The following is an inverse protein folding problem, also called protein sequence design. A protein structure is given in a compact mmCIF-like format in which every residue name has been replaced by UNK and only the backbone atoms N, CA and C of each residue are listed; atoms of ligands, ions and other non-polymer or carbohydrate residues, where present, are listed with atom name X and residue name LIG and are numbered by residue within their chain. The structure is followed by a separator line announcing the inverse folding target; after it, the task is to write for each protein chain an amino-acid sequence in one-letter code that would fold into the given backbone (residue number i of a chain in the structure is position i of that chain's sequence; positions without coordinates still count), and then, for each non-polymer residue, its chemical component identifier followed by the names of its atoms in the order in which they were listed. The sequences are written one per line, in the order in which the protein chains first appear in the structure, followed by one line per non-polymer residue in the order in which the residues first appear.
data_IF_511187390126
#
_entry.id   IF_511187390126
#
_cell.length_a   1.000
_cell.length_b   1.000
_cell.length_c   1.000
_cell.angle_alpha   90.00
_cell.angle_beta   90.00
_cell.angle_gamma   90.00
#
_symmetry.space_group_name_H-M   'P 1'
#
loop_
_entity.id
_entity.type
_entity.pdbx_description
1 polymer ?
#
# COMPACT_ATOMS: atom_id res chain seq x y z
N UNK A 1 51.40 -7.34 45.26
CA UNK A 1 50.50 -6.77 45.45
C UNK A 1 49.56 -5.74 44.58
N UNK A 2 50.56 -4.87 43.82
CA UNK A 2 49.87 -3.97 42.47
C UNK A 2 49.26 -5.56 41.58
N UNK A 3 49.84 -6.61 40.92
CA UNK A 3 49.38 -7.27 40.04
C UNK A 3 48.00 -7.95 40.12
N UNK A 4 47.76 -8.01 41.96
CA UNK A 4 46.46 -8.26 41.87
C UNK A 4 45.29 -7.55 41.83
N UNK A 5 45.82 -6.15 42.49
CA UNK A 5 44.33 -5.49 42.18
C UNK A 5 43.89 -4.95 40.92
N UNK A 6 45.07 -5.45 40.01
CA UNK A 6 44.25 -4.91 38.64
C UNK A 6 43.32 -5.97 37.60
N UNK A 7 43.66 -6.97 38.54
CA UNK A 7 42.39 -8.27 37.81
C UNK A 7 41.48 -8.12 38.59
N UNK A 8 41.33 -7.57 39.86
CA UNK A 8 39.65 -7.56 40.45
C UNK A 8 39.24 -6.03 39.59
N UNK A 9 40.23 -5.46 39.27
CA UNK A 9 39.64 -4.14 38.68
C UNK A 9 38.90 -4.43 37.19
N UNK A 10 39.80 -4.82 36.68
CA UNK A 10 39.16 -5.61 35.15
C UNK A 10 37.94 -6.40 35.18
N UNK A 11 37.74 -7.54 36.19
CA UNK A 11 36.68 -8.13 36.95
C UNK A 11 35.59 -7.47 36.99
N UNK A 12 35.68 -6.06 37.77
CA UNK A 12 34.44 -5.47 38.11
C UNK A 12 33.92 -4.61 36.71
N UNK A 13 35.34 -4.46 35.70
CA UNK A 13 34.45 -3.26 34.70
C UNK A 13 33.58 -4.71 33.27
N UNK A 14 34.22 -5.46 33.93
CA UNK A 14 33.82 -6.61 32.86
C UNK A 14 32.52 -7.24 33.67
N UNK A 15 31.73 -7.01 34.61
CA UNK A 15 30.90 -7.47 35.51
C UNK A 15 29.63 -6.37 35.36
N UNK A 16 30.24 -5.09 35.05
CA UNK A 16 29.25 -3.46 34.27
C UNK A 16 28.70 -3.73 33.02
N UNK A 17 29.07 -4.83 32.18
CA UNK A 17 28.48 -5.21 31.00
C UNK A 17 27.27 -5.84 31.25
N UNK A 18 26.50 -6.16 32.22
CA UNK A 18 25.40 -6.87 32.28
C UNK A 18 24.54 -5.97 31.42
N UNK A 19 24.37 -6.67 30.17
CA UNK A 19 22.92 -6.70 29.05
C UNK A 19 21.76 -5.77 29.95
N UNK A 20 21.88 -4.57 29.30
CA UNK A 20 20.56 -4.07 29.31
C UNK A 20 19.75 -5.00 28.09
N UNK A 21 18.93 -6.12 28.36
CA UNK A 21 18.41 -6.54 27.73
C UNK A 21 17.03 -5.75 27.49
N UNK A 22 16.87 -4.70 26.98
CA UNK A 22 15.85 -4.28 26.98
C UNK A 22 14.75 -4.87 26.27
N UNK A 23 14.28 -5.87 27.09
CA UNK A 23 12.50 -6.35 26.87
C UNK A 23 11.96 -5.63 26.96
N UNK A 24 11.83 -4.38 25.35
CA UNK A 24 11.29 -3.93 24.77
C UNK A 24 9.47 -4.60 24.85
N UNK A 25 8.65 -4.31 26.62
CA UNK A 25 6.99 -4.85 26.50
C UNK A 25 6.62 -4.35 24.79
N UNK A 26 7.02 -5.27 23.58
CA UNK A 26 5.98 -4.21 22.63
C UNK A 26 4.69 -4.63 23.01
N UNK A 27 3.93 -3.26 23.75
CA UNK A 27 2.55 -3.26 23.67
C UNK A 27 1.97 -3.42 22.07
N UNK A 28 1.10 -4.13 22.08
CA UNK A 28 0.89 -4.79 20.43
C UNK A 28 0.45 -3.56 19.95
N UNK A 29 0.79 -3.51 18.20
CA UNK A 29 0.77 -2.36 17.66
C UNK A 29 -1.43 -2.29 17.82
N UNK A 30 -2.11 -1.94 18.35
CA UNK A 30 -3.21 -2.01 18.38
C UNK A 30 -3.97 -0.73 17.31
N UNK A 31 -4.49 -0.88 16.05
CA UNK A 31 -5.29 -0.23 15.40
C UNK A 31 -6.80 -0.45 15.22
N UNK A 32 -7.42 0.78 16.06
CA UNK A 32 -8.99 0.80 16.12
C UNK A 32 -9.70 -0.08 14.83
N UNK A 33 -8.79 0.84 13.53
CA UNK A 33 -9.29 0.95 12.45
C UNK A 33 -8.25 1.06 11.49
N UNK A 34 -8.41 0.49 9.34
CA UNK A 34 -7.36 0.93 8.51
C UNK A 34 -8.48 1.80 7.61
N UNK A 35 -7.63 2.75 7.06
CA UNK A 35 -8.52 2.89 5.91
C UNK A 35 -6.86 2.83 4.65
N UNK A 36 -7.97 2.20 3.99
CA UNK A 36 -7.20 1.96 2.63
C UNK A 36 -7.38 2.81 1.62
N UNK A 37 -6.20 3.20 1.23
CA UNK A 37 -6.03 3.52 -0.54
C UNK A 37 -5.06 2.98 -0.97
N UNK A 38 -5.39 2.86 -2.84
CA UNK A 38 -4.26 1.90 -3.67
C UNK A 38 -5.06 1.58 -4.76
N UNK A 39 -4.53 0.70 -5.51
CA UNK A 39 -5.24 -0.10 -6.66
C UNK A 39 -5.53 -1.11 -6.84
N UNK A 40 -5.21 -1.86 -7.51
CA UNK A 40 -5.93 -3.62 -7.70
C UNK A 40 -4.88 -4.10 -6.53
N UNK A 41 -3.82 -3.63 -6.33
CA UNK A 41 -3.13 -4.78 -5.14
C UNK A 41 -3.74 -4.69 -3.58
N UNK A 42 -4.86 -4.03 -3.79
CA UNK A 42 -5.56 -3.56 -2.44
C UNK A 42 -6.94 -3.99 -2.43
N UNK A 43 -7.54 -3.86 -3.57
CA UNK A 43 -8.81 -3.75 -4.12
C UNK A 43 -10.03 -4.60 -3.54
N UNK A 44 -10.66 -4.68 -2.81
CA UNK A 44 -11.29 -5.53 -1.82
C UNK A 44 -12.67 -5.34 -2.38
N UNK A 45 -12.76 -4.68 -3.65
CA UNK A 45 -14.48 -4.76 -4.42
C UNK A 45 -14.72 -3.24 -5.21
N UNK A 46 -13.66 -2.22 -4.64
CA UNK A 46 -14.35 -1.11 -4.95
C UNK A 46 -14.49 -0.72 -6.73
N UNK A 47 -14.05 -1.54 -7.51
CA UNK A 47 -13.81 -1.69 -9.22
C UNK A 47 -15.42 -2.34 -9.27
N UNK A 48 -15.52 -3.24 -8.60
CA UNK A 48 -16.65 -4.02 -9.17
C UNK A 48 -18.21 -3.80 -8.56
N UNK A 49 -18.09 -3.12 -7.47
CA UNK A 49 -19.02 -2.10 -6.91
C UNK A 49 -19.46 -0.85 -7.64
N UNK A 50 -18.79 -0.53 -8.54
CA UNK A 50 -18.83 1.01 -9.17
C UNK A 50 -19.18 0.42 -10.80
N UNK A 51 -18.46 -0.78 -11.58
CA UNK A 51 -19.04 -1.10 -12.80
C UNK A 51 -19.57 -2.77 -12.80
N UNK A 52 -18.37 -3.12 -12.94
CA UNK A 52 -18.96 -4.88 -13.17
C UNK A 52 -17.92 -5.74 -12.14
N UNK A 53 -18.88 -6.94 -11.76
CA UNK A 53 -17.94 -8.52 -11.20
C UNK A 53 -16.92 -8.88 -11.69
N UNK A 54 -15.74 -8.98 -10.75
CA UNK A 54 -14.40 -9.35 -11.54
C UNK A 54 -14.37 -10.68 -11.61
N UNK A 55 -14.40 -11.67 -12.82
CA UNK A 55 -14.86 -12.97 -13.32
C UNK A 55 -13.95 -14.05 -12.56
N UNK A 56 -14.73 -14.93 -12.64
CA UNK A 56 -13.57 -16.15 -12.19
C UNK A 56 -11.73 -15.85 -12.72
N UNK A 57 -10.98 -16.40 -12.37
CA UNK A 57 -10.50 -16.92 -11.22
C UNK A 57 -10.58 -16.25 -9.98
N UNK A 58 -10.91 -15.25 -9.93
CA UNK A 58 -10.26 -14.53 -8.62
C UNK A 58 -11.81 -14.61 -7.58
N UNK A 59 -10.98 -14.97 -6.57
CA UNK A 59 -11.38 -15.80 -5.21
C UNK A 59 -11.78 -16.76 -4.96
N UNK A 60 -11.21 -17.78 -5.70
CA UNK A 60 -11.09 -19.67 -6.23
C UNK A 60 -10.82 -19.89 -4.64
N UNK A 61 -9.40 -19.50 -4.44
CA UNK A 61 -8.69 -19.85 -3.15
C UNK A 61 -8.99 -19.70 -1.78
N UNK A 62 -9.75 -19.10 -1.62
CA UNK A 62 -10.02 -18.25 -0.23
C UNK A 62 -11.97 -18.29 0.18
N UNK A 63 -12.33 -17.13 -0.82
CA UNK A 63 -13.50 -17.16 -1.03
C UNK A 63 -14.44 -18.07 -1.52
N UNK A 64 -13.92 -18.71 -2.50
CA UNK A 64 -14.44 -19.81 -3.11
C UNK A 64 -15.56 -19.66 -4.13
N UNK A 65 -15.50 -18.71 -4.58
CA UNK A 65 -16.35 -17.73 -5.55
C UNK A 65 -15.56 -16.20 -5.92
N UNK A 66 -16.24 -15.82 -7.03
CA UNK A 66 -16.09 -13.93 -7.43
C UNK A 66 -15.84 -13.01 -6.29
N UNK A 67 -15.31 -13.26 -5.63
CA UNK A 67 -14.75 -11.57 -4.63
C UNK A 67 -15.18 -10.44 -4.68
N UNK A 68 -15.04 -10.06 -6.35
CA UNK A 68 -14.50 -8.81 -6.71
C UNK A 68 -13.24 -7.84 -6.32
N UNK A 69 -12.58 -9.16 -6.58
CA UNK A 69 -11.24 -9.08 -6.28
C UNK A 69 -10.12 -9.32 -7.36
N UNK A 70 -9.05 -8.59 -7.73
CA UNK A 70 -7.80 -8.97 -8.49
C UNK A 70 -7.01 -9.91 -8.46
N UNK A 71 -7.37 -11.22 -7.49
CA UNK A 71 -6.62 -11.91 -6.74
C UNK A 71 -7.34 -13.25 -6.55
N UNK A 72 -6.89 -14.50 -7.08
CA UNK A 72 -7.21 -16.42 -6.85
C UNK A 72 -8.41 -15.95 -5.33
N UNK A 73 -7.26 -15.17 -4.32
CA UNK A 73 -8.15 -15.39 -2.73
C UNK A 73 -7.54 -13.67 -1.97
N UNK A 74 -6.86 -14.31 -0.83
CA UNK A 74 -6.99 -12.68 0.15
C UNK A 74 -5.78 -11.87 -0.35
N UNK A 75 -5.91 -10.47 -0.41
CA UNK A 75 -4.60 -9.46 -0.66
C UNK A 75 -3.79 -9.32 0.25
N UNK A 76 -2.86 -8.52 0.32
CA UNK A 76 -2.08 -8.15 1.11
C UNK A 76 -2.69 -7.37 2.38
N UNK A 77 -3.63 -6.76 1.77
CA UNK A 77 -4.56 -5.85 2.99
C UNK A 77 -5.78 -6.99 3.93
N UNK A 78 -5.67 -7.64 3.39
CA UNK A 78 -6.45 -8.92 4.32
C UNK A 78 -5.34 -9.35 5.42
N UNK A 79 -4.15 -9.71 5.13
CA UNK A 79 -3.54 -9.86 6.42
C UNK A 79 -3.04 -9.12 7.06
N UNK A 80 -2.85 -7.68 6.90
CA UNK A 80 -2.61 -6.46 7.59
C UNK A 80 -3.96 -6.47 8.63
N UNK A 81 -4.90 -6.27 8.15
CA UNK A 81 -6.05 -6.44 8.98
C UNK A 81 -5.82 -7.90 9.85
N UNK A 82 -5.66 -9.10 9.87
CA UNK A 82 -5.77 -9.92 10.36
C UNK A 82 -5.13 -10.10 11.36
N UNK A 83 -3.22 -9.50 11.23
CA UNK A 83 -2.57 -8.94 11.74
C UNK A 83 -2.63 -8.20 13.10
N UNK A 84 -3.73 -7.19 13.10
CA UNK A 84 -3.81 -5.84 13.67
C UNK A 84 -5.44 -6.57 14.35
N UNK A 85 -5.53 -8.03 14.19
CA UNK A 85 -6.82 -8.15 15.11
C UNK A 85 -8.33 -7.68 14.31
N UNK A 86 -8.26 -7.08 12.99
CA UNK A 86 -9.27 -6.46 12.63
C UNK A 86 -9.77 -7.50 11.45
N UNK A 87 -11.42 -7.27 11.00
CA UNK A 87 -11.84 -8.06 9.86
C UNK A 87 -11.72 -7.30 8.56
N UNK A 88 -11.64 -8.23 7.48
CA UNK A 88 -11.29 -7.96 6.57
C UNK A 88 -12.06 -6.25 5.94
N UNK A 89 -11.66 -5.21 5.47
CA UNK A 89 -11.92 -4.17 4.90
C UNK A 89 -13.05 -4.56 3.77
N UNK A 90 -14.39 -3.58 4.11
CA UNK A 90 -15.22 -3.43 2.81
C UNK A 90 -14.83 -2.40 1.78
N UNK A 91 -14.87 -2.41 0.62
CA UNK A 91 -15.06 -1.73 -0.11
C UNK A 91 -15.79 -0.41 0.14
N UNK A 92 -15.47 0.68 -0.32
CA UNK A 92 -16.12 2.51 0.00
C UNK A 92 -17.85 2.62 -0.72
N UNK A 93 -17.42 1.64 -1.95
CA UNK A 93 -18.06 1.64 -2.96
C UNK A 93 -19.28 1.06 -2.89
N UNK A 94 -19.14 -0.52 -2.39
CA UNK A 94 -20.15 -1.43 -1.65
C UNK A 94 -21.35 -0.74 -0.93
N UNK A 95 -22.77 -0.83 -1.37
CA UNK A 95 -24.04 -0.22 -1.06
C UNK A 95 -24.98 -0.90 -0.09
N UNK A 96 -24.64 -2.47 -0.26
CA UNK A 96 -25.52 -3.46 0.71
C UNK A 96 -24.75 -4.10 1.62
N UNK A 97 -25.52 -3.76 2.95
CA UNK A 97 -24.80 -4.91 3.90
C UNK A 97 -23.77 -4.36 4.20
N UNK A 98 -22.83 -3.45 3.64
CA UNK A 98 -21.67 -3.16 4.14
C UNK A 98 -21.10 -2.70 6.07
N UNK A 99 -20.13 -2.92 6.33
CA UNK A 99 -19.93 -2.68 7.91
C UNK A 99 -18.58 -2.04 7.85
N UNK A 100 -18.49 -0.72 8.51
CA UNK A 100 -17.65 -0.02 8.17
C UNK A 100 -16.43 0.66 9.55
N UNK A 101 -17.49 0.00 10.84
CA UNK A 101 -16.98 0.18 12.20
C UNK A 101 -15.79 0.48 12.50
N UNK A 102 -14.81 -0.55 11.23
CA UNK A 102 -13.41 -0.75 12.00
C UNK A 102 -12.77 -0.18 10.81
N UNK A 103 -13.01 1.03 9.65
CA UNK A 103 -12.55 1.46 8.55
C UNK A 103 -13.66 1.04 7.37
N UNK A 104 -12.47 1.84 5.96
CA UNK A 104 -13.39 1.23 4.74
C UNK A 104 -11.71 1.06 3.75
N UNK A 105 -11.76 1.12 2.99
CA UNK A 105 -11.23 0.57 1.57
C UNK A 105 -11.97 1.31 0.47
N UNK A 106 -10.47 2.28 -0.22
CA UNK A 106 -11.03 3.32 -1.12
C UNK A 106 -10.65 2.68 -2.50
N UNK A 107 -9.33 1.39 -2.00
CA UNK A 107 -8.14 1.19 -3.51
C UNK A 107 -9.69 0.69 -4.53
N UNK A 108 -9.28 1.14 -5.88
CA UNK A 108 -9.68 0.61 -6.65
C UNK A 108 -8.94 0.30 -7.82
N UNK A 109 -9.13 -1.27 -9.01
CA UNK A 109 -8.47 -1.13 -9.47
C UNK A 109 -7.71 -0.74 -10.73
N UNK A 110 -6.60 -0.42 -11.15
CA UNK A 110 -6.26 0.24 -12.00
C UNK A 110 -6.26 2.14 -11.86
N UNK A 111 -6.51 2.34 -10.36
CA UNK A 111 -5.90 3.73 -9.97
C UNK A 111 -4.59 4.15 -10.36
N UNK A 112 -4.46 5.76 -10.52
CA UNK A 112 -3.58 6.23 -10.44
C UNK A 112 -3.55 7.27 -9.71
N UNK A 113 -2.46 7.62 -9.29
CA UNK A 113 -2.14 8.88 -8.38
C UNK A 113 -2.83 10.54 -8.95
N UNK A 114 -2.23 10.45 -10.62
CA UNK A 114 -2.70 11.30 -10.83
C UNK A 114 -3.90 11.33 -11.72
N UNK A 115 -4.66 11.81 -11.23
CA UNK A 115 -6.09 11.96 -12.87
C UNK A 115 -5.65 11.38 -13.91
N UNK A 116 -6.62 10.63 -14.74
CA UNK A 116 -5.93 10.73 -16.26
C UNK A 116 -6.44 11.55 -16.80
N UNK A 117 -6.75 11.98 -18.06
CA UNK A 117 -7.62 12.65 -18.67
C UNK A 117 -8.23 11.66 -20.02
N UNK A 118 -8.69 10.83 -19.22
CA UNK A 118 -9.24 9.83 -20.03
C UNK A 118 -10.77 9.03 -19.87
N UNK A 119 -11.29 8.65 -19.99
CA UNK A 119 -12.64 7.50 -19.19
C UNK A 119 -12.01 5.98 -19.20
N UNK A 120 -12.83 5.30 -18.07
CA UNK A 120 -12.50 3.87 -18.05
C UNK A 120 -12.65 3.38 -19.32
N UNK A 121 -13.73 3.32 -20.19
CA UNK A 121 -13.81 2.82 -21.32
C UNK A 121 -12.93 3.12 -22.12
N UNK A 122 -12.09 3.82 -22.24
CA UNK A 122 -11.04 4.70 -23.48
C UNK A 122 -9.64 3.55 -22.69
N UNK A 123 -9.15 3.39 -21.55
CA UNK A 123 -7.88 2.96 -21.42
C UNK A 123 -7.84 2.11 -19.82
N UNK A 124 -8.87 1.72 -19.54
CA UNK A 124 -8.92 1.07 -18.24
C UNK A 124 -8.63 1.83 -16.70
N UNK A 125 -8.12 2.94 -16.77
CA UNK A 125 -7.64 3.65 -15.65
C UNK A 125 -9.30 4.17 -15.10
N UNK A 126 -8.96 3.91 -13.36
CA UNK A 126 -10.16 3.57 -12.46
C UNK A 126 -10.37 5.41 -12.54
N UNK A 127 -11.52 5.82 -12.80
CA UNK A 127 -11.94 7.12 -12.52
C UNK A 127 -11.84 7.76 -11.17
N UNK A 128 -11.63 6.69 -10.27
CA UNK A 128 -11.04 6.71 -9.07
C UNK A 128 -9.62 6.88 -8.21
N UNK A 129 -9.26 7.75 -9.02
CA UNK A 129 -7.88 8.38 -8.42
C UNK A 129 -7.47 8.59 -7.22
N UNK A 130 -6.03 8.46 -6.97
CA UNK A 130 -5.85 8.77 -5.98
C UNK A 130 -6.56 10.14 -4.59
N UNK A 131 -6.46 11.00 -5.51
CA UNK A 131 -7.29 12.56 -4.89
C UNK A 131 -9.12 12.54 -4.80
N UNK A 132 -9.45 11.38 -5.61
CA UNK A 132 -10.64 10.78 -5.64
C UNK A 132 -10.92 10.06 -4.51
N UNK A 133 -10.50 9.14 -4.40
CA UNK A 133 -10.29 8.17 -2.81
C UNK A 133 -10.20 9.32 -1.49
N UNK A 134 -9.04 10.05 -1.65
CA UNK A 134 -9.68 11.14 -0.83
C UNK A 134 -10.69 12.16 -0.36
N UNK A 135 -11.16 12.50 -1.72
CA UNK A 135 -12.31 13.20 -1.65
C UNK A 135 -13.39 11.84 -0.78
N UNK A 136 -13.26 10.54 -1.30
CA UNK A 136 -14.63 9.61 -0.49
C UNK A 136 -13.99 9.46 0.95
N UNK A 137 -12.82 9.42 1.59
CA UNK A 137 -12.41 9.47 2.44
C UNK A 137 -13.03 11.00 3.33
N UNK A 138 -12.86 11.76 3.20
CA UNK A 138 -13.23 13.14 3.84
C UNK A 138 -14.64 13.10 3.76
N UNK A 139 -15.42 12.85 2.76
CA UNK A 139 -16.85 12.63 2.73
C UNK A 139 -17.34 11.43 3.69
N UNK A 140 -16.49 10.36 3.94
CA UNK A 140 -16.59 9.18 4.99
C UNK A 140 -16.86 9.25 6.32
N UNK A 141 -15.95 10.53 6.35
CA UNK A 141 -14.93 10.62 7.94
C UNK A 141 -16.52 11.68 8.18
N UNK A 142 -16.74 12.76 7.57
CA UNK A 142 -18.47 13.65 7.65
C UNK A 142 -19.31 13.05 8.08
N UNK A 143 -19.88 12.12 6.79
CA UNK A 143 -21.21 11.85 7.10
C UNK A 143 -21.00 10.92 8.25
N UNK A 144 -20.01 10.07 8.99
CA UNK A 144 -19.92 8.92 10.06
C UNK A 144 -20.33 10.03 10.92
N UNK A 145 -19.36 10.95 11.37
CA UNK A 145 -19.47 11.85 12.42
C UNK A 145 -20.86 12.22 12.72
N UNK A 146 -21.50 12.93 11.38
CA UNK A 146 -23.41 13.40 11.23
C UNK A 146 -24.05 12.36 11.58
N UNK A 147 -23.61 11.03 11.35
CA UNK A 147 -24.55 9.68 11.61
C UNK A 147 -24.60 9.43 13.24
N UNK A 148 -23.38 10.02 13.40
CA UNK A 148 -23.37 10.12 15.70
C UNK A 148 -23.82 10.88 15.76
N UNK A 149 -23.59 12.23 15.38
CA UNK A 149 -24.72 13.25 15.75
C UNK A 149 -26.07 13.32 15.86
N UNK A 150 -26.45 12.95 14.75
CA UNK A 150 -28.15 12.16 14.76
C UNK A 150 -28.57 11.47 15.53
N UNK A 151 -27.83 10.37 15.42
CA UNK A 151 -28.02 8.91 16.82
C UNK A 151 -29.01 7.95 15.72
N UNK A 152 -28.20 8.23 14.52
CA UNK A 152 -29.26 7.16 12.94
C UNK A 152 -29.04 5.42 14.00
N UNK A 153 -29.59 4.82 13.54
CA UNK A 153 -29.50 3.52 13.47
C UNK A 153 -28.45 2.50 13.25
N UNK A 154 -27.78 3.18 11.93
CA UNK A 154 -26.89 2.32 11.50
C UNK A 154 -25.48 3.11 11.93
N UNK A 155 -25.38 3.95 12.75
CA UNK A 155 -24.45 4.72 13.59
C UNK A 155 -22.93 3.80 13.91
N UNK A 156 -23.61 2.48 14.56
CA UNK A 156 -22.59 1.63 14.88
C UNK A 156 -21.96 0.89 14.00
N UNK A 157 -22.40 1.00 12.65
CA UNK A 157 -21.31 0.32 11.61
C UNK A 157 -20.46 1.36 11.14
N UNK A 158 -20.38 2.66 11.76
CA UNK A 158 -19.32 3.43 11.29
C UNK A 158 -18.76 3.89 12.01
N UNK A 159 -17.72 4.19 12.14
CA UNK A 159 -15.96 4.38 12.91
C UNK A 159 -16.39 5.80 13.55
N UNK A 160 -16.27 5.58 15.18
CA UNK A 160 -15.90 6.62 15.99
C UNK A 160 -15.04 7.63 16.00
N UNK A 161 -15.30 8.83 16.06
CA UNK A 161 -14.52 10.06 15.94
C UNK A 161 -12.92 9.78 16.22
N UNK A 162 -12.82 9.06 17.48
CA UNK A 162 -11.19 9.04 17.79
C UNK A 162 -11.06 7.33 17.02
N UNK A 163 -11.47 6.98 16.48
CA UNK A 163 -10.60 5.97 15.85
C UNK A 163 -10.01 6.98 14.01
N UNK A 164 -10.18 7.91 13.64
CA UNK A 164 -9.76 8.68 12.76
C UNK A 164 -8.25 8.99 13.24
N UNK A 165 -7.88 9.20 14.22
CA UNK A 165 -6.73 9.73 15.10
C UNK A 165 -5.89 8.40 15.28
N UNK A 166 -6.69 7.30 15.54
CA UNK A 166 -5.60 6.02 15.92
C UNK A 166 -5.91 5.07 14.65
N UNK A 167 -6.28 5.22 13.91
CA UNK A 167 -6.03 4.38 12.35
C UNK A 167 -4.95 4.06 11.70
N UNK A 168 -4.78 2.91 11.57
CA UNK A 168 -3.51 2.75 10.18
C UNK A 168 -4.48 3.33 8.69
N UNK A 169 -3.45 4.16 8.04
CA UNK A 169 -3.72 4.33 6.80
C UNK A 169 -2.81 3.40 5.43
N UNK A 170 -3.23 3.00 4.94
CA UNK A 170 -2.06 2.14 4.26
C UNK A 170 -2.35 2.37 2.78
N UNK A 171 -1.33 2.81 2.06
CA UNK A 171 -1.43 3.34 0.87
C UNK A 171 -0.68 2.38 -0.17
N UNK A 172 -0.92 1.73 -1.19
CA UNK A 172 -0.48 0.99 -2.30
C UNK A 172 -0.69 1.22 -3.61
N UNK A 173 -0.09 2.18 -4.20
CA UNK A 173 -0.21 2.64 -5.60
C UNK A 173 0.95 3.94 -5.96
N UNK A 174 0.41 3.33 -7.39
CA UNK A 174 1.66 4.47 -8.20
C UNK A 174 2.34 3.75 -9.69
N UNK A 175 2.24 2.39 -9.28
CA UNK A 175 2.55 1.62 -10.69
C UNK A 175 1.86 2.13 -11.68
N UNK A 176 0.20 2.35 -11.97
CA UNK A 176 -0.42 2.84 -13.31
C UNK A 176 -0.30 3.91 -13.11
N UNK A 177 0.55 4.82 -12.29
CA UNK A 177 0.97 6.01 -13.23
C UNK A 177 1.97 5.89 -14.19
N UNK A 178 2.94 4.98 -14.12
CA UNK A 178 4.24 4.60 -14.78
C UNK A 178 3.63 4.08 -16.11
N UNK A 179 2.90 3.21 -15.85
CA UNK A 179 1.98 2.62 -17.08
C UNK A 179 1.34 3.19 -17.76
N UNK A 180 0.41 4.22 -17.20
CA UNK A 180 -0.09 5.53 -17.99
C UNK A 180 1.03 6.08 -19.08
N UNK A 181 2.27 6.50 -18.63
CA UNK A 181 3.08 6.88 -19.48
C UNK A 181 3.02 6.27 -20.91
N UNK A 182 3.62 5.13 -20.23
CA UNK A 182 3.75 3.99 -21.26
C UNK A 182 2.50 3.63 -22.43
N UNK A 183 1.08 3.76 -21.59
CA UNK A 183 0.15 3.41 -22.60
C UNK A 183 0.02 4.84 -23.29
N UNK A 184 0.66 6.04 -23.13
CA UNK A 184 0.24 7.54 -23.88
C UNK A 184 1.65 7.00 -24.54
N UNK A 185 2.22 6.33 -25.21
CA UNK A 185 3.22 6.51 -26.00
C UNK A 185 4.48 7.15 -25.43
N UNK A 186 5.04 7.36 -24.63
CA UNK A 186 6.21 8.22 -23.69
C UNK A 186 7.02 7.05 -23.51
N UNK A 187 8.22 7.64 -24.18
CA UNK A 187 9.43 7.13 -23.87
C UNK A 187 10.07 7.07 -22.51
N UNK A 188 10.80 5.83 -21.90
CA UNK A 188 10.99 5.52 -20.48
C UNK A 188 11.76 6.56 -20.01
N UNK A 189 12.47 7.43 -20.48
CA UNK A 189 13.04 9.05 -19.79
C UNK A 189 11.69 10.18 -19.94
N UNK A 190 10.83 10.13 -20.54
CA UNK A 190 9.42 10.69 -20.28
C UNK A 190 8.86 10.39 -19.23
N UNK A 191 8.28 9.09 -18.87
CA UNK A 191 8.19 8.39 -18.20
C UNK A 191 8.94 8.75 -16.77
N UNK A 192 9.57 8.77 -16.38
CA UNK A 192 10.99 9.25 -15.06
C UNK A 192 10.27 10.81 -15.20
N UNK A 193 10.72 11.45 -15.91
CA UNK A 193 10.23 13.23 -15.53
C UNK A 193 9.07 13.42 -15.48
N UNK A 194 8.36 12.50 -15.27
CA UNK A 194 6.63 12.57 -14.50
C UNK A 194 6.69 12.44 -13.05
N UNK A 195 7.58 11.70 -12.46
CA UNK A 195 7.92 10.86 -11.19
C UNK A 195 7.84 12.32 -9.97
N UNK A 196 8.19 13.84 -10.19
CA UNK A 196 7.49 14.39 -9.34
C UNK A 196 6.86 15.10 -9.16
N UNK A 197 5.79 15.00 -10.56
CA UNK A 197 4.50 15.74 -10.18
C UNK A 197 3.69 14.58 -10.08
N UNK A 198 3.59 13.22 -10.00
CA UNK A 198 2.98 11.98 -9.42
C UNK A 198 3.37 12.08 -7.77
N UNK A 199 4.51 12.45 -7.37
CA UNK A 199 4.68 12.35 -6.05
C UNK A 199 4.49 13.80 -5.30
N UNK A 200 4.51 14.73 -5.73
CA UNK A 200 3.73 16.21 -5.34
C UNK A 200 2.23 15.89 -5.23
N UNK A 201 1.33 15.32 -6.07
CA UNK A 201 -0.01 15.01 -5.98
C UNK A 201 -0.03 13.75 -4.70
N UNK A 202 0.31 12.72 -4.57
CA UNK A 202 0.90 12.00 -3.63
C UNK A 202 0.67 12.67 -2.02
N UNK A 203 1.94 13.98 -2.17
CA UNK A 203 2.00 14.27 -1.00
C UNK A 203 1.05 15.11 -1.01
N UNK A 204 0.36 15.53 -1.51
CA UNK A 204 -1.46 16.67 -1.27
C UNK A 204 -2.38 16.15 -0.74
N UNK A 205 -2.29 14.51 -0.89
CA UNK A 205 -3.50 13.65 -0.41
C UNK A 205 -2.82 13.43 0.91
N UNK A 206 -1.46 12.39 1.20
CA UNK A 206 -1.01 12.72 2.77
C UNK A 206 -1.64 14.05 3.72
N UNK A 207 -1.47 14.94 2.91
CA UNK A 207 -1.26 16.90 3.68
C UNK A 207 -3.07 16.39 4.04
N UNK A 208 -4.01 15.85 3.16
CA UNK A 208 -5.19 16.03 3.26
C UNK A 208 -5.83 15.24 4.21
N UNK A 209 -5.30 13.64 4.00
CA UNK A 209 -5.58 12.77 5.45
C UNK A 209 -4.79 13.25 6.32
N UNK A 210 -4.10 13.52 6.17
CA UNK A 210 -3.35 14.03 7.94
C UNK A 210 -3.98 15.50 8.58
N UNK A 211 -4.24 16.05 7.71
CA UNK A 211 -5.73 17.14 8.39
C UNK A 211 -6.73 16.81 8.71
N UNK A 212 -7.01 15.74 8.34
CA UNK A 212 -8.63 15.02 8.47
C UNK A 212 -8.00 13.99 9.98
N UNK A 213 -7.19 13.83 10.41
CA UNK A 213 -7.02 13.63 11.41
C UNK A 213 -5.73 12.34 11.38
N UNK A 214 -5.61 11.89 10.31
CA UNK A 214 -4.88 10.82 10.12
C UNK A 214 -3.32 10.77 10.64
N UNK A 215 -2.94 9.81 11.41
CA UNK A 215 -1.24 9.72 12.17
C UNK A 215 -0.45 8.93 12.02
N UNK A 216 -1.06 7.79 11.52
CA UNK A 216 -0.02 6.47 11.20
C UNK A 216 -0.20 5.85 9.75
N UNK A 217 1.09 6.48 9.09
CA UNK A 217 0.90 5.87 7.38
C UNK A 217 1.61 5.17 7.40
N UNK A 218 0.80 3.83 6.27
CA UNK A 218 1.86 2.93 6.02
C UNK A 218 2.13 2.53 4.71
N UNK A 219 3.48 3.06 4.13
CA UNK A 219 3.46 3.33 2.30
C UNK A 219 4.07 2.43 1.41
N UNK A 220 3.51 1.63 0.96
CA UNK A 220 4.06 0.88 -0.04
C UNK A 220 5.05 1.35 -1.17
N UNK A 221 6.12 1.12 -1.22
CA UNK A 221 6.41 1.31 -2.88
C UNK A 221 6.10 0.46 -3.63
N UNK A 222 6.58 0.81 -5.36
CA UNK A 222 5.96 -0.26 -6.22
C UNK A 222 6.85 -1.50 -5.87
N UNK A 223 6.11 -2.36 -6.70
CA UNK A 223 6.88 -3.84 -6.80
C UNK A 223 7.66 -3.81 -8.31
N UNK A 224 8.52 -4.79 -9.03
CA UNK A 224 9.23 -5.04 -10.16
C UNK A 224 8.26 -4.59 -11.30
N UNK A 225 8.34 -3.43 -11.59
CA UNK A 225 7.30 -2.99 -12.68
C UNK A 225 7.74 -3.83 -13.93
N UNK A 226 9.24 -4.51 -14.32
CA UNK A 226 9.61 -4.89 -15.53
C UNK A 226 9.29 -6.52 -15.31
N UNK A 227 8.99 -6.77 -14.53
CA UNK A 227 8.56 -8.46 -13.56
C UNK A 227 7.63 -8.87 -14.36
N UNK A 228 6.15 -7.59 -14.52
CA UNK A 228 4.62 -7.85 -14.51
C UNK A 228 4.70 -8.80 -16.02
N UNK A 229 3.83 -10.29 -16.18
CA UNK A 229 4.13 -10.46 -17.44
C UNK A 229 3.20 -9.57 -18.28
N UNK A 230 2.23 -8.65 -18.00
CA UNK A 230 1.55 -7.63 -19.17
C UNK A 230 2.71 -7.12 -19.83
N UNK A 231 4.07 -6.72 -18.91
CA UNK A 231 4.83 -6.17 -19.28
C UNK A 231 5.55 -6.64 -20.62
N UNK A 232 6.62 -7.61 -20.31
CA UNK A 232 6.86 -8.95 -21.00
C UNK A 232 6.35 -8.97 -22.30
N UNK A 233 4.90 -9.30 -21.86
CA UNK A 233 3.76 -9.55 -23.19
C UNK A 233 3.85 -8.36 -24.31
N UNK A 234 3.85 -7.03 -23.88
CA UNK A 234 2.84 -6.31 -24.09
C UNK A 234 4.10 -5.41 -25.28
N UNK A 235 5.22 -5.17 -23.98
CA UNK A 235 6.28 -4.50 -24.77
C UNK A 235 7.28 -4.86 -25.47
N UNK A 236 8.00 -4.94 -26.60
CA UNK A 236 8.86 -5.58 -27.38
C UNK A 236 10.16 -5.44 -26.81
N UNK A 237 10.83 -5.87 -26.08
CA UNK A 237 12.34 -5.88 -25.51
C UNK A 237 13.49 -6.84 -26.09
N UNK A 238 14.33 -5.86 -26.18
CA UNK A 238 15.50 -6.32 -26.62
C UNK A 238 16.23 -7.14 -25.74
N UNK A 239 17.40 -8.32 -26.54
CA UNK A 239 17.89 -9.23 -25.13
C UNK A 239 18.94 -8.34 -24.28
N UNK A 240 19.63 -7.47 -24.92
CA UNK A 240 19.92 -6.66 -23.65
C UNK A 240 19.13 -5.45 -22.61
N UNK A 241 18.01 -5.55 -22.49
CA UNK A 241 16.98 -4.79 -22.27
C UNK A 241 16.11 -6.03 -21.25
N UNK A 242 16.40 -7.23 -20.91
CA UNK A 242 15.99 -8.14 -20.16
C UNK A 242 17.36 -8.61 -19.34
N UNK A 243 16.89 -8.31 -17.82
CA UNK A 243 18.02 -8.78 -16.38
C UNK A 243 18.21 -10.43 -16.46
N UNK A 244 18.81 -10.62 -15.77
CA UNK A 244 19.25 -12.16 -15.44
C UNK A 244 18.03 -12.75 -15.00
N UNK A 245 17.30 -12.34 -14.04
CA UNK A 245 15.95 -12.73 -13.89
C UNK A 245 14.89 -13.09 -14.93
N UNK A 246 14.69 -12.26 -15.79
CA UNK A 246 13.89 -12.45 -16.93
C UNK A 246 13.31 -11.39 -17.08
N UNK A 247 13.39 -9.77 -16.60
CA UNK A 247 12.48 -8.66 -15.99
C UNK A 247 12.92 -7.43 -17.22
N UNK A 248 12.11 -7.01 -17.70
CA UNK A 248 12.28 -5.44 -18.65
C UNK A 248 13.12 -4.45 -17.70
N UNK A 249 14.50 -4.48 -18.45
CA UNK A 249 15.38 -3.65 -17.33
C UNK A 249 14.77 -2.43 -17.34
N UNK A 250 14.63 -1.72 -18.26
CA UNK A 250 14.42 -0.03 -18.38
C UNK A 250 12.99 0.25 -17.53
N UNK A 251 12.07 -0.82 -17.94
CA UNK A 251 10.93 -0.66 -16.72
C UNK A 251 10.72 -0.77 -15.27
N UNK A 252 11.92 -1.52 -14.62
CA UNK A 252 12.33 -1.43 -13.33
C UNK A 252 13.38 -0.83 -13.02
N UNK A 253 13.77 -0.14 -14.02
CA UNK A 253 14.87 1.20 -13.78
C UNK A 253 13.82 2.33 -13.40
N UNK A 254 12.54 2.37 -14.03
CA UNK A 254 11.10 3.60 -13.76
C UNK A 254 10.90 3.52 -12.23
N UNK A 255 10.45 1.92 -11.76
CA UNK A 255 10.10 1.68 -10.68
C UNK A 255 11.20 1.80 -9.27
N UNK A 256 12.15 1.05 -9.86
CA UNK A 256 13.27 1.67 -9.07
C UNK A 256 13.88 3.32 -8.34
N UNK A 257 13.43 4.19 -9.27
CA UNK A 257 13.49 5.84 -9.03
C UNK A 257 12.56 6.45 -8.86
N UNK A 258 11.37 5.49 -8.89
CA UNK A 258 9.92 6.07 -8.42
C UNK A 258 10.47 6.18 -6.80
N UNK A 259 10.51 4.55 -6.61
CA UNK A 259 10.69 4.02 -5.03
C UNK A 259 11.75 4.85 -4.29
N UNK A 260 12.55 5.46 -5.24
CA UNK A 260 13.71 5.80 -4.39
C UNK A 260 13.36 7.83 -4.17
N UNK A 261 12.55 8.13 -4.88
CA UNK A 261 12.12 9.34 -5.17
C UNK A 261 10.66 9.47 -3.65
N UNK A 262 10.01 8.39 -3.53
CA UNK A 262 9.04 8.22 -2.97
C UNK A 262 9.69 7.95 -1.36
N UNK A 263 10.98 7.13 -1.08
CA UNK A 263 11.65 6.73 -0.15
C UNK A 263 11.90 8.59 0.92
N UNK A 264 12.34 9.51 -0.21
CA UNK A 264 12.80 10.55 0.00
C UNK A 264 11.59 11.86 0.22
N UNK A 265 10.40 11.34 -0.40
CA UNK A 265 9.35 12.16 0.02
C UNK A 265 8.92 11.64 0.95
N UNK A 266 8.52 10.28 1.79
CA UNK A 266 8.30 9.81 3.13
C UNK A 266 9.48 10.79 3.97
N UNK A 267 10.56 10.87 3.77
CA UNK A 267 11.53 11.01 4.81
C UNK A 267 10.86 12.62 5.07
N UNK A 268 10.82 13.48 4.12
CA UNK A 268 10.50 14.86 4.26
C UNK A 268 8.82 14.69 4.69
N UNK A 269 7.71 14.09 4.43
CA UNK A 269 6.61 13.63 5.28
C UNK A 269 6.97 14.06 6.92
N UNK A 270 7.69 13.06 7.35
CA UNK A 270 8.45 12.31 8.43
C UNK A 270 8.70 13.83 8.94
N UNK A 271 9.33 14.72 8.67
CA UNK A 271 10.17 16.12 9.17
C UNK A 271 8.72 16.91 9.57
N UNK A 272 7.89 17.34 8.01
CA UNK A 272 6.93 18.28 8.01
C UNK A 272 6.16 17.87 9.26
N UNK A 273 5.43 16.96 9.60
CA UNK A 273 4.59 16.45 10.37
C UNK A 273 4.99 15.37 11.40
N UNK A 274 5.71 15.75 12.48
CA UNK A 274 6.06 15.36 13.84
C UNK A 274 5.53 14.66 14.46
N UNK A 275 3.67 15.16 14.34
CA UNK A 275 2.70 14.11 15.18
C UNK A 275 2.15 12.92 14.10
N UNK A 276 2.94 12.85 13.03
CA UNK A 276 2.32 11.24 12.93
C UNK A 276 3.83 10.24 12.29
N UNK A 277 3.36 9.09 12.23
CA UNK A 277 4.88 8.12 11.93
C UNK A 277 3.95 8.09 10.86
N UNK A 278 5.25 7.91 10.01
CA UNK A 278 5.17 7.30 8.54
C UNK A 278 6.48 6.19 8.29
N UNK A 279 6.08 4.63 8.31
CA UNK A 279 6.28 3.51 7.85
C UNK A 279 6.52 3.15 6.27
N UNK A 280 7.84 3.73 5.54
CA UNK A 280 8.14 2.91 3.94
C UNK A 280 8.28 1.72 4.24
N UNK A 281 7.32 0.79 3.15
CA UNK A 281 7.91 -0.67 3.30
C UNK A 281 8.26 -0.81 2.00
N UNK A 282 9.59 -1.38 1.72
CA UNK A 282 9.85 -2.12 0.10
C UNK A 282 9.27 -3.01 -0.13
N UNK A 283 8.45 -3.23 -0.52
CA UNK A 283 7.57 -4.19 -1.46
C UNK A 283 8.18 -4.78 -2.63
N UNK A 284 9.18 -3.32 -3.24
CA UNK A 284 10.16 -3.97 -4.67
C UNK A 284 11.16 -5.43 -4.38
N UNK A 285 11.37 -4.95 -3.07
CA UNK A 285 12.56 -5.63 -3.15
C UNK A 285 12.16 -7.49 -2.62
N UNK A 286 10.85 -7.55 -1.38
CA UNK A 286 10.23 -8.76 -1.12
C UNK A 286 9.88 -9.08 -2.73
N UNK A 287 8.95 -8.46 -3.63
CA UNK A 287 8.92 -9.37 -4.81
C UNK A 287 10.02 -9.59 -5.57
N UNK A 288 11.01 -8.70 -5.79
CA UNK A 288 12.17 -9.08 -6.40
C UNK A 288 12.77 -10.39 -6.14
N UNK A 289 13.42 -10.21 -4.72
CA UNK A 289 13.92 -11.47 -4.36
C UNK A 289 12.51 -12.38 -4.19
N UNK A 290 11.45 -13.06 -4.19
CA UNK A 290 10.39 -14.06 -4.55
C UNK A 290 10.80 -14.43 -6.00
N UNK A 291 10.95 -13.53 -7.09
CA UNK A 291 10.93 -13.55 -8.28
C UNK A 291 12.17 -14.29 -9.08
N UNK A 292 13.51 -13.54 -8.40
CA UNK A 292 14.89 -14.16 -8.47
C UNK A 292 14.96 -15.88 -8.42
N UNK A 293 14.30 -16.18 -6.59
CA UNK A 293 14.17 -17.22 -6.20
C UNK A 293 13.21 -18.11 -6.47
N UNK A 294 12.38 -18.13 -7.86
CA UNK A 294 11.27 -18.86 -7.97
C UNK A 294 11.46 -20.08 -7.84
N UNK A 295 12.48 -20.82 -8.14
CA UNK A 295 12.55 -22.14 -8.25
C UNK A 295 12.63 -22.98 -6.85
N UNK A 296 13.09 -21.70 -5.71
CA UNK A 296 12.55 -22.55 -4.60
C UNK A 296 11.39 -22.10 -3.58
N UNK A 297 11.11 -21.20 -4.27
CA UNK A 297 9.55 -20.66 -3.23
C UNK A 297 8.11 -21.29 -4.15
N UNK A 298 8.60 -21.45 -5.68
CA UNK A 298 7.52 -21.85 -6.13
C UNK A 298 7.29 -23.66 -6.70
N UNK A 299 6.14 -24.24 -6.35
CA UNK A 299 5.70 -25.68 -6.83
C UNK A 299 5.73 -25.27 -7.89
N UNK A 300 6.21 -25.69 -9.04
CA UNK A 300 5.80 -26.22 -10.35
C UNK A 300 4.49 -26.82 -10.85
N UNK A 301 3.55 -25.94 -11.28
CA UNK A 301 2.31 -26.99 -11.67
C UNK A 301 3.06 -26.89 -13.02
N UNK A 302 3.20 -28.27 -13.76
CA UNK A 302 3.48 -28.32 -15.02
C UNK A 302 1.60 -28.19 -15.43
N UNK A 303 1.89 -26.89 -16.30
CA UNK A 303 0.70 -27.30 -17.32
C UNK A 303 0.16 -28.36 -18.23
#
# INVERSE_FOLDING_TARGET
MASRCIVLLVAVLLSSLLVVSSSASSSPCTFPAIFNFGDSNSDTGGMAAAFATVSEPNGETFFGEPAGRYCDGRLVIDFIAQTVGLPFLSAYLDSVGTNFSHGANFATAGSTIRRQNTTFFQTGYSPFSLDAQSWQFAQFKSRSQLAYKKGVSYKDQLPPEEYFSQALYTFDIGQNDLTSGYVSNMTTEEVKQTIPDILNKFTDVIKSVYGLGGRYFWIHNTGPFGCLPYVLDRYPLRAPEVDSVGCGAPFNEVAQLFNAELNETVAQLREAFPRAVFTYVDVYTVKYSLISHAEKNGKTHQC
#
